data_IF_967613188099
#
_entry.id   IF_967613188099
#
_cell.length_a   1.000
_cell.length_b   1.000
_cell.length_c   1.000
_cell.angle_alpha   90.00
_cell.angle_beta   90.00
_cell.angle_gamma   90.00
#
_symmetry.space_group_name_H-M   'P 1'
#
loop_
_entity.id
_entity.type
_entity.pdbx_description
1 polymer ?
#
# COMPACT_ATOMS: atom_id res chain seq x y z
N UNK A 1 -14.26 -12.79 -10.97
CA UNK A 1 -14.55 -11.36 -10.73
C UNK A 1 -13.31 -10.18 -10.79
N UNK A 2 -13.56 -9.43 -11.92
CA UNK A 2 -12.63 -8.53 -11.88
C UNK A 2 -11.67 -7.45 -10.60
N UNK A 3 -10.88 -7.39 -10.23
CA UNK A 3 -10.44 -6.45 -9.29
C UNK A 3 -11.42 -5.39 -8.73
N UNK A 4 -11.50 -4.22 -9.48
CA UNK A 4 -12.65 -3.77 -9.63
C UNK A 4 -14.12 -3.66 -9.20
N UNK A 5 -14.48 -5.44 -9.25
CA UNK A 5 -15.79 -5.52 -8.29
C UNK A 5 -15.72 -6.08 -6.98
N UNK A 6 -14.32 -6.43 -6.74
CA UNK A 6 -13.92 -6.92 -5.19
C UNK A 6 -13.65 -5.83 -4.75
N UNK A 7 -13.17 -4.90 -4.81
CA UNK A 7 -12.88 -3.37 -4.33
C UNK A 7 -13.29 -2.08 -4.96
N UNK A 8 -13.67 -1.57 -3.53
CA UNK A 8 -14.64 -0.01 -3.67
C UNK A 8 -14.02 0.11 -5.11
N UNK A 9 -14.69 1.16 -6.12
CA UNK A 9 -14.43 2.29 -7.13
C UNK A 9 -13.40 2.94 -6.60
N UNK A 10 -11.95 2.98 -7.04
CA UNK A 10 -10.84 3.68 -6.84
C UNK A 10 -9.52 2.88 -6.03
N UNK A 11 -9.49 1.71 -6.30
CA UNK A 11 -8.96 0.98 -5.28
C UNK A 11 -8.46 0.18 -6.56
N UNK A 12 -7.09 0.81 -7.26
CA UNK A 12 -6.62 -0.03 -8.48
C UNK A 12 -5.51 -1.03 -8.40
N UNK A 13 -5.04 -2.09 -9.22
CA UNK A 13 -3.44 -2.14 -9.44
C UNK A 13 -2.26 -0.82 -9.19
N UNK A 14 -2.34 0.10 -9.52
CA UNK A 14 -1.20 1.25 -9.72
C UNK A 14 -1.29 1.90 -8.10
N UNK A 15 -2.87 1.68 -7.34
CA UNK A 15 -3.29 2.07 -6.13
C UNK A 15 -1.87 0.79 -4.94
N UNK A 16 -2.91 -0.52 -5.71
CA UNK A 16 -1.83 -1.35 -5.13
C UNK A 16 -0.48 -1.55 -4.77
N UNK A 17 0.04 -1.11 -6.00
CA UNK A 17 1.69 -1.00 -6.58
C UNK A 17 2.66 -0.35 -5.41
N UNK A 18 1.54 0.94 -5.48
CA UNK A 18 1.98 2.15 -5.06
C UNK A 18 2.19 2.28 -3.26
N UNK A 19 1.58 1.44 -2.92
CA UNK A 19 1.03 0.88 -0.88
C UNK A 19 1.91 -0.15 -0.96
N UNK A 20 2.38 -1.18 -1.96
CA UNK A 20 3.18 -2.19 -2.05
C UNK A 20 4.91 -1.70 -1.70
N UNK A 21 5.23 -0.67 -2.69
CA UNK A 21 6.78 -0.15 -3.16
C UNK A 21 6.54 1.26 -2.56
N UNK A 22 6.16 1.60 -0.91
CA UNK A 22 5.87 2.94 -0.38
C UNK A 22 6.15 3.97 -1.07
N UNK A 23 5.09 3.80 -2.29
CA UNK A 23 5.17 4.93 -2.74
C UNK A 23 3.57 6.24 -2.47
N UNK A 24 3.71 7.96 -2.91
CA UNK A 24 2.53 7.96 -2.69
C UNK A 24 1.74 8.03 -4.24
N UNK A 25 0.36 7.58 -3.88
CA UNK A 25 -0.76 7.35 -4.64
C UNK A 25 -1.80 8.55 -5.30
N UNK A 26 -2.19 8.95 -6.20
CA UNK A 26 -3.67 9.57 -6.20
C UNK A 26 -4.43 8.33 -6.95
N UNK A 27 -5.72 8.26 -6.37
CA UNK A 27 -6.67 7.47 -6.73
C UNK A 27 -6.98 7.62 -8.32
N UNK A 28 -7.07 6.39 -9.02
CA UNK A 28 -7.24 6.35 -10.71
C UNK A 28 -5.86 6.73 -11.63
N UNK A 29 -5.04 7.13 -10.90
CA UNK A 29 -3.36 7.24 -12.07
C UNK A 29 -2.66 6.58 -11.53
N UNK A 30 -1.95 5.82 -12.45
CA UNK A 30 -0.90 5.52 -12.64
C UNK A 30 0.15 5.66 -11.39
N UNK A 31 0.68 7.06 -11.72
CA UNK A 31 1.51 7.78 -10.44
C UNK A 31 1.02 8.99 -10.41
N UNK A 32 0.97 9.90 -8.87
CA UNK A 32 1.21 11.37 -9.24
C UNK A 32 2.06 11.89 -9.72
N UNK A 33 1.31 12.94 -10.50
CA UNK A 33 2.00 14.02 -11.27
C UNK A 33 1.99 15.23 -10.86
N UNK A 34 3.08 16.48 -10.78
CA UNK A 34 3.54 17.74 -9.97
C UNK A 34 1.84 18.35 -9.95
N UNK A 35 0.59 18.70 -10.35
CA UNK A 35 -0.19 19.22 -10.15
C UNK A 35 -1.04 18.49 -9.36
N UNK A 36 -0.90 16.87 -9.21
CA UNK A 36 -1.39 15.93 -7.79
C UNK A 36 -1.60 16.41 -6.56
N UNK A 37 -0.29 16.88 -6.46
CA UNK A 37 0.44 17.22 -4.77
C UNK A 37 -0.41 18.38 -4.19
N UNK A 38 -1.41 19.45 -5.42
CA UNK A 38 -1.76 20.13 -4.79
C UNK A 38 -3.31 19.21 -4.10
N UNK A 39 -3.92 18.37 -4.32
CA UNK A 39 -4.79 17.68 -4.30
C UNK A 39 -4.67 17.23 -2.64
N UNK A 40 -3.10 17.13 -1.98
CA UNK A 40 -3.20 16.77 -0.98
C UNK A 40 -3.06 18.16 0.22
N UNK A 41 -4.49 18.06 1.52
CA UNK A 41 -3.89 18.59 2.62
C UNK A 41 -2.58 17.97 3.31
N UNK A 42 -2.12 19.16 3.94
CA UNK A 42 -0.85 18.88 4.66
C UNK A 42 -0.81 19.08 6.05
N UNK A 43 -0.05 18.76 7.23
CA UNK A 43 -0.32 19.13 8.34
C UNK A 43 1.24 18.70 8.95
N UNK A 44 2.25 19.63 8.95
CA UNK A 44 3.36 18.91 10.09
C UNK A 44 3.54 19.16 11.33
N UNK A 45 3.74 18.00 11.84
CA UNK A 45 4.21 18.05 13.34
C UNK A 45 5.07 18.38 13.98
N UNK A 46 5.49 18.69 15.11
CA UNK A 46 6.75 19.28 15.54
C UNK A 46 8.03 18.39 15.60
N UNK A 47 8.03 17.48 15.48
CA UNK A 47 9.05 16.07 14.74
C UNK A 47 9.72 16.63 13.64
N UNK A 48 8.66 17.11 12.56
CA UNK A 48 9.27 16.94 11.24
C UNK A 48 8.42 15.78 10.48
N UNK A 49 7.93 15.34 10.84
CA UNK A 49 6.62 14.52 10.20
C UNK A 49 5.53 15.19 9.34
N UNK A 50 5.02 15.34 8.67
CA UNK A 50 3.74 15.50 7.76
C UNK A 50 2.64 14.50 7.69
N UNK A 51 1.73 14.64 8.29
CA UNK A 51 0.31 14.08 7.91
C UNK A 51 -0.35 14.47 6.63
N UNK A 52 -0.46 14.20 5.48
CA UNK A 52 -1.20 14.66 4.38
C UNK A 52 -2.35 13.41 4.31
N UNK A 53 -3.19 14.74 3.58
CA UNK A 53 -4.84 13.77 3.70
C UNK A 53 -5.35 13.78 1.96
N UNK A 54 -5.93 13.46 1.74
CA UNK A 54 -6.79 13.63 0.19
C UNK A 54 -7.71 12.52 0.06
N UNK A 55 -9.17 13.28 -0.85
CA UNK A 55 -10.13 12.33 -1.18
C UNK A 55 -10.22 12.38 -2.81
N UNK A 56 -10.99 11.11 -2.83
CA UNK A 56 -11.37 10.85 -4.12
C UNK A 56 -13.08 10.70 -4.49
N UNK A 57 -13.63 12.23 -5.04
CA UNK A 57 -14.61 12.20 -5.08
C UNK A 57 -15.37 11.32 -5.51
N UNK A 58 -14.85 10.59 -6.91
CA UNK A 58 -15.69 9.58 -7.64
C UNK A 58 -15.80 8.11 -6.95
N UNK A 59 -14.76 7.87 -6.52
CA UNK A 59 -14.78 6.67 -5.63
C UNK A 59 -15.12 7.07 -4.25
N UNK A 60 -15.46 8.11 -3.11
CA UNK A 60 -15.40 8.10 -2.14
C UNK A 60 -14.09 7.75 -1.47
N UNK A 61 -13.19 7.32 -1.74
CA UNK A 61 -12.07 6.79 -0.74
C UNK A 61 -11.38 8.10 -0.18
N UNK A 62 -11.19 7.87 1.11
CA UNK A 62 -10.19 9.24 1.85
C UNK A 62 -9.26 8.37 2.10
N UNK A 63 -8.31 8.66 1.70
CA UNK A 63 -6.58 8.13 1.73
C UNK A 63 -5.96 9.20 2.51
N UNK A 64 -5.00 8.69 3.58
CA UNK A 64 -3.69 9.60 4.08
C UNK A 64 -3.00 8.77 4.19
N UNK A 65 -1.64 9.69 4.47
CA UNK A 65 -0.41 9.03 5.07
C UNK A 65 0.37 9.64 6.12
N UNK A 66 1.31 9.22 6.55
CA UNK A 66 2.08 9.77 7.28
C UNK A 66 3.26 9.95 6.93
N UNK A 67 4.50 10.42 7.10
CA UNK A 67 5.48 10.98 6.12
C UNK A 67 6.50 11.37 7.39
N UNK A 68 7.78 10.82 7.43
CA UNK A 68 8.34 11.08 8.56
C UNK A 68 9.50 12.39 8.17
N UNK A 69 10.21 12.90 8.89
CA UNK A 69 11.44 13.98 8.89
C UNK A 69 12.50 13.37 7.41
N UNK A 70 12.45 11.97 7.18
CA UNK A 70 13.02 11.74 6.18
C UNK A 70 12.11 11.71 5.19
N UNK A 71 11.16 12.48 5.25
CA UNK A 71 10.42 12.40 3.83
C UNK A 71 9.96 10.94 3.60
N UNK A 72 10.08 9.81 4.18
CA UNK A 72 9.04 8.46 4.30
C UNK A 72 7.90 8.13 4.58
N UNK A 73 6.98 7.31 3.38
CA UNK A 73 5.80 7.18 3.99
C UNK A 73 5.91 5.95 5.13
N UNK A 74 5.32 6.67 6.56
CA UNK A 74 5.65 5.14 7.07
C UNK A 74 4.54 4.66 7.59
N UNK A 75 3.48 5.45 7.29
CA UNK A 75 1.65 5.20 7.50
C UNK A 75 0.99 5.53 6.43
N UNK A 76 -0.08 4.42 5.51
CA UNK A 76 -1.15 4.51 4.76
C UNK A 76 -2.40 4.20 5.45
N UNK A 77 -3.61 4.86 4.74
CA UNK A 77 -4.54 4.68 5.22
C UNK A 77 -6.18 4.69 4.63
N UNK A 78 -6.47 4.09 4.04
CA UNK A 78 -7.23 4.31 2.66
C UNK A 78 -8.88 3.98 3.73
N UNK A 79 -9.78 4.59 3.61
CA UNK A 79 -10.92 4.69 4.38
C UNK A 79 -12.22 5.10 3.43
N UNK A 80 -13.33 3.74 3.06
CA UNK A 80 -14.45 3.97 2.06
C UNK A 80 -15.58 4.20 3.34
N UNK A 81 -15.76 5.53 3.59
CA UNK A 81 -16.78 4.95 5.02
C UNK A 81 -18.17 4.79 4.50
N UNK A 82 -18.47 4.81 3.82
CA UNK A 82 -20.02 4.51 2.95
C UNK A 82 -20.14 2.82 3.53
N UNK A 83 -18.86 2.04 3.00
CA UNK A 83 -19.10 0.97 3.10
C UNK A 83 -18.32 0.49 4.42
N UNK A 84 -17.92 1.29 5.06
CA UNK A 84 -16.99 0.94 6.18
C UNK A 84 -16.21 -0.02 6.11
N UNK A 85 -15.58 0.31 5.08
CA UNK A 85 -14.10 -0.44 4.78
C UNK A 85 -12.77 0.34 5.27
N UNK A 86 -12.09 -0.29 5.63
CA UNK A 86 -10.93 0.50 5.59
C UNK A 86 -9.39 -0.83 5.46
N UNK A 87 -8.40 0.01 4.69
CA UNK A 87 -6.59 -0.42 4.81
C UNK A 87 -6.23 0.27 5.31
N UNK A 88 -5.53 -0.53 6.07
CA UNK A 88 -4.31 0.07 7.23
C UNK A 88 -2.65 -0.32 6.70
N UNK A 89 -2.15 0.27 6.21
CA UNK A 89 -0.42 -0.05 5.82
C UNK A 89 0.40 0.57 6.65
N UNK A 90 0.98 -0.16 7.56
CA UNK A 90 2.58 0.38 8.18
C UNK A 90 4.07 -0.16 7.47
N UNK A 91 4.66 0.89 7.37
CA UNK A 91 5.92 0.80 6.83
C UNK A 91 7.24 0.84 8.27
N UNK A 92 7.93 -0.02 8.14
CA UNK A 92 8.61 -0.51 9.28
C UNK A 92 10.58 -1.00 9.27
N UNK A 93 10.98 -0.98 9.86
CA UNK A 93 12.70 -0.82 9.25
C UNK A 93 13.07 -1.03 8.30
N UNK A 94 13.03 0.61 7.62
CA UNK A 94 13.90 0.55 6.76
C UNK A 94 14.95 0.14 6.06
N UNK A 95 15.53 -0.76 5.38
CA UNK A 95 16.71 -0.91 5.29
C UNK A 95 17.26 -0.10 3.74
N UNK A 96 18.68 0.27 3.50
CA UNK A 96 18.96 0.94 2.77
C UNK A 96 20.32 -0.02 2.11
N UNK A 97 19.82 -0.16 0.75
CA UNK A 97 20.75 -0.70 -0.18
C UNK A 97 21.27 0.03 -1.76
N UNK A 98 22.23 -0.29 -1.77
CA UNK A 98 22.85 1.22 -2.74
C UNK A 98 22.28 2.29 -2.61
N UNK A 99 21.41 3.09 -3.26
CA UNK A 99 20.52 4.47 -3.41
C UNK A 99 19.06 4.12 -3.29
N UNK A 100 19.05 2.65 -2.64
CA UNK A 100 17.32 2.49 -2.31
C UNK A 100 16.90 2.47 -0.88
N UNK A 101 16.13 2.81 -0.73
CA UNK A 101 15.58 2.72 0.62
C UNK A 101 14.44 2.36 0.67
N UNK A 102 13.82 0.96 1.15
CA UNK A 102 12.79 0.22 1.08
C UNK A 102 12.38 -0.06 2.72
N UNK A 103 11.04 -0.05 2.59
CA UNK A 103 10.77 -0.68 4.32
C UNK A 103 10.75 -2.85 4.15
N UNK A 104 11.85 -2.91 4.60
CA UNK A 104 12.23 -4.25 5.38
C UNK A 104 10.64 -5.23 6.05
N UNK A 105 10.02 -4.11 6.84
CA UNK A 105 9.16 -5.15 7.51
C UNK A 105 7.65 -4.16 7.36
N UNK A 106 6.22 -4.49 6.93
CA UNK A 106 5.07 -4.04 6.61
C UNK A 106 3.88 -4.73 7.44
N UNK A 107 3.53 -3.80 8.01
CA UNK A 107 2.03 -4.49 8.67
C UNK A 107 0.57 -3.87 7.79
N UNK A 108 0.08 -4.89 7.53
CA UNK A 108 -1.27 -4.91 6.57
C UNK A 108 -2.59 -5.08 7.33
N UNK A 109 -3.47 -4.16 7.61
CA UNK A 109 -4.68 -4.26 8.16
C UNK A 109 -5.98 -4.06 7.32
N UNK A 110 -6.69 -5.23 6.86
CA UNK A 110 -7.63 -5.06 5.76
C UNK A 110 -8.98 -5.25 6.77
N UNK A 111 -9.98 -3.65 7.11
CA UNK A 111 -11.22 -3.99 7.85
C UNK A 111 -12.55 -3.80 6.77
N UNK A 112 -13.33 -4.53 7.30
CA UNK A 112 -14.88 -4.27 7.09
C UNK A 112 -15.79 -4.14 8.19
N UNK A 113 -17.52 -3.89 8.10
CA UNK A 113 -18.05 -4.32 8.89
C UNK A 113 -18.64 -5.57 9.97
N UNK A 114 -17.93 -6.38 8.96
CA UNK A 114 -18.17 -8.08 9.55
C UNK A 114 -16.60 -8.52 9.90
N UNK A 115 -15.92 -8.21 9.33
CA UNK A 115 -14.30 -8.49 9.77
C UNK A 115 -12.66 -7.66 9.80
N UNK A 116 -12.03 -8.54 10.14
CA UNK A 116 -10.86 -7.90 10.31
C UNK A 116 -9.80 -9.24 9.51
N UNK A 117 -8.75 -8.20 8.90
CA UNK A 117 -7.47 -9.57 8.45
C UNK A 117 -6.34 -8.59 8.58
N UNK A 118 -5.52 -9.00 9.49
CA UNK A 118 -4.31 -8.68 9.71
C UNK A 118 -2.92 -9.60 8.79
N UNK A 119 -2.27 -9.04 8.52
CA UNK A 119 -0.77 -9.55 7.34
C UNK A 119 0.68 -8.89 7.89
N UNK A 120 1.47 -9.61 7.91
CA UNK A 120 2.70 -9.19 8.39
C UNK A 120 3.89 -9.40 6.94
N UNK A 121 4.40 -8.45 6.06
CA UNK A 121 5.57 -8.89 5.00
C UNK A 121 6.60 -8.69 5.73
N UNK A 122 7.24 -9.65 5.81
CA UNK A 122 8.68 -9.45 6.00
C UNK A 122 9.54 -10.10 5.21
N UNK A 123 10.55 -8.98 4.60
CA UNK A 123 11.71 -9.17 3.53
C UNK A 123 12.88 -9.17 4.25
N UNK A 124 13.73 -10.54 3.64
CA UNK A 124 14.98 -10.85 4.02
C UNK A 124 16.06 -10.68 2.75
N UNK A 125 15.71 -10.62 1.68
CA UNK A 125 16.50 -10.21 1.01
C UNK A 125 16.35 -8.96 -0.47
N UNK A 126 16.43 -8.23 -0.20
CA UNK A 126 15.88 -7.14 -1.64
C UNK A 126 16.98 -6.94 -2.58
N UNK A 127 16.96 -6.75 -3.71
CA UNK A 127 17.12 -6.80 -5.40
C UNK A 127 16.76 -5.41 -5.99
N UNK A 128 17.43 -4.59 -5.81
CA UNK A 128 17.20 -3.73 -7.31
C UNK A 128 18.04 -4.03 -8.75
N UNK A 129 17.39 -3.71 -9.50
CA UNK A 129 18.36 -3.55 -10.69
C UNK A 129 18.90 -4.79 -11.23
N UNK A 130 19.10 -5.98 -10.37
CA UNK A 130 19.34 -7.26 -11.09
C UNK A 130 18.41 -7.62 -12.29
N UNK A 131 18.56 -8.46 -13.28
CA UNK A 131 17.88 -8.70 -14.38
C UNK A 131 17.20 -10.33 -13.64
N UNK A 132 15.94 -9.83 -13.76
CA UNK A 132 15.20 -10.84 -13.17
C UNK A 132 15.05 -12.16 -13.83
N UNK A 133 15.90 -13.21 -12.98
CA UNK A 133 16.53 -14.65 -13.29
C UNK A 133 15.02 -15.23 -12.72
N UNK A 134 13.97 -15.42 -13.31
CA UNK A 134 13.05 -16.25 -12.43
C UNK A 134 13.42 -17.75 -12.79
N UNK A 135 14.23 -18.10 -11.42
CA UNK A 135 14.32 -19.27 -11.09
C UNK A 135 13.05 -20.35 -10.50
N UNK A 136 12.44 -21.11 -10.80
CA UNK A 136 10.83 -21.54 -10.44
C UNK A 136 11.47 -22.47 -9.03
N UNK A 137 12.98 -22.59 -8.75
CA UNK A 137 13.03 -22.96 -7.63
C UNK A 137 12.53 -22.77 -6.29
N UNK A 138 11.16 -22.69 -5.77
CA UNK A 138 10.60 -22.57 -4.68
C UNK A 138 11.06 -23.11 -3.35
N UNK A 139 12.26 -22.96 -2.72
CA UNK A 139 12.65 -23.78 -1.03
C UNK A 139 10.99 -24.26 -0.92
N UNK A 140 12.16 -25.57 -0.12
CA UNK A 140 11.31 -26.38 0.50
C UNK A 140 10.21 -26.29 1.77
N UNK A 141 10.69 -24.40 2.01
CA UNK A 141 9.53 -24.03 3.07
C UNK A 141 8.58 -23.13 2.81
N UNK A 142 8.53 -22.98 1.43
CA UNK A 142 7.57 -21.81 0.63
C UNK A 142 6.56 -22.55 -0.35
N UNK A 143 5.28 -22.36 -0.23
CA UNK A 143 4.64 -22.49 -1.25
C UNK A 143 4.44 -21.73 -2.19
N UNK A 144 4.46 -21.71 -4.14
CA UNK A 144 4.02 -20.70 -4.97
C UNK A 144 3.09 -20.21 -4.60
N UNK A 145 2.97 -18.98 -4.98
CA UNK A 145 1.35 -18.44 -4.60
C UNK A 145 0.83 -17.48 -5.86
N UNK A 146 -0.36 -17.36 -6.15
CA UNK A 146 -0.51 -16.60 -7.61
C UNK A 146 -0.92 -15.10 -6.74
N UNK A 147 -0.87 -13.41 -7.50
CA UNK A 147 -1.15 -12.79 -6.92
C UNK A 147 -3.19 -13.12 -7.38
N UNK A 148 -3.51 -13.46 -7.53
CA UNK A 148 -5.12 -13.87 -7.34
C UNK A 148 -5.43 -14.92 -6.16
N UNK A 149 -4.33 -15.11 -5.84
CA UNK A 149 -4.64 -15.81 -4.10
C UNK A 149 -4.03 -15.47 -3.21
N UNK A 150 -3.11 -14.17 -3.01
CA UNK A 150 -2.92 -13.16 -2.53
C UNK A 150 -4.23 -11.93 -2.17
N UNK A 151 -4.74 -11.87 -3.35
CA UNK A 151 -6.03 -10.66 -3.70
C UNK A 151 -7.06 -11.68 -2.67
N UNK A 152 -7.28 -13.33 -2.83
CA UNK A 152 -8.42 -14.29 -2.26
C UNK A 152 -8.31 -13.89 -0.66
N UNK A 153 -7.20 -14.12 -0.15
CA UNK A 153 -7.04 -13.79 1.06
C UNK A 153 -7.53 -12.37 1.60
N UNK A 154 -7.75 -11.32 1.07
CA UNK A 154 -7.92 -10.55 1.23
C UNK A 154 -9.22 -10.09 0.90
N UNK A 155 -10.70 -10.84 0.12
CA UNK A 155 -11.64 -10.90 -1.00
C UNK A 155 -12.83 -12.31 -0.37
N UNK A 156 -11.78 -13.08 -0.22
CA UNK A 156 -13.24 -14.34 0.19
C UNK A 156 -13.40 -14.39 1.53
N UNK A 157 -14.19 -13.59 2.29
CA UNK A 157 -15.07 -14.61 2.94
C UNK A 157 -16.55 -13.31 3.22
N UNK A 158 -17.07 -12.94 2.32
CA UNK A 158 -18.66 -13.22 2.48
C UNK A 158 -19.39 -14.02 3.27
#
# INVERSE_FOLDING_TARGET
ASLKEIYPVGFDFYTMQSVFTNALFVSGKERPELPDYRKFRYTRTPDQSYYMTSKDAESGIDYSFTVNGDDRITFTHLIQPQKKQSLQWGYNNFITQNDFVFPSKMNVTISSSSRKVNAELLFSDIATDEPLQLTMNIPSGYTKTTVDEILKIFAQHE
#
